data_IF_163769672707
#
_entry.id   IF_163769672707
#
_cell.length_a   1.000
_cell.length_b   1.000
_cell.length_c   1.000
_cell.angle_alpha   90.00
_cell.angle_beta   90.00
_cell.angle_gamma   90.00
#
_symmetry.space_group_name_H-M   'P 1'
#
loop_
_entity.id
_entity.type
_entity.pdbx_description
1 polymer ?
#
# COMPACT_ATOMS: atom_id res chain seq x y z
N UNK A 1 -4.89 -37.96 -10.85
CA UNK A 1 -5.54 -37.83 -12.46
C UNK A 1 -7.09 -38.51 -12.23
N UNK A 2 -8.03 -36.92 -12.22
CA UNK A 2 -8.98 -37.51 -12.95
C UNK A 2 -9.89 -35.83 -12.94
N UNK A 3 -9.91 -35.31 -14.48
CA UNK A 3 -10.42 -33.92 -14.16
C UNK A 3 -11.56 -34.64 -15.54
N UNK A 4 -12.91 -34.23 -15.31
CA UNK A 4 -13.77 -33.93 -16.49
C UNK A 4 -14.84 -32.80 -15.54
N UNK A 5 -15.20 -31.86 -16.36
CA UNK A 5 -15.46 -32.19 -17.65
C UNK A 5 -16.41 -30.28 -17.90
N UNK A 6 -15.85 -30.05 -19.33
CA UNK A 6 -16.06 -28.78 -20.08
C UNK A 6 -17.36 -28.64 -19.83
N UNK A 7 -18.42 -27.59 -19.54
CA UNK A 7 -19.09 -27.25 -20.72
C UNK A 7 -19.93 -25.86 -20.59
N UNK A 8 -19.86 -25.20 -21.74
CA UNK A 8 -20.32 -23.82 -22.29
C UNK A 8 -19.94 -22.66 -22.04
N UNK A 9 -19.08 -22.25 -22.71
CA UNK A 9 -19.41 -20.74 -23.60
C UNK A 9 -20.15 -20.98 -24.80
N UNK A 10 -21.02 -19.37 -24.77
CA UNK A 10 -22.19 -19.07 -25.77
C UNK A 10 -23.48 -19.68 -25.11
N UNK A 11 -24.13 -18.32 -24.49
CA UNK A 11 -25.42 -18.35 -24.87
C UNK A 11 -25.66 -16.96 -24.56
N UNK A 12 -25.66 -16.37 -26.21
CA UNK A 12 -26.40 -15.94 -26.74
C UNK A 12 -26.89 -14.55 -25.79
N UNK A 13 -26.42 -13.57 -26.11
CA UNK A 13 -27.15 -12.32 -27.49
C UNK A 13 -28.62 -12.21 -27.14
N UNK A 14 -28.84 -10.96 -26.41
CA UNK A 14 -30.18 -10.37 -25.64
C UNK A 14 -31.44 -10.97 -26.15
N UNK A 15 -32.34 -11.41 -25.35
CA UNK A 15 -33.86 -10.62 -25.26
C UNK A 15 -34.32 -9.86 -24.52
N UNK A 16 -35.34 -9.17 -24.87
CA UNK A 16 -36.06 -7.87 -24.77
C UNK A 16 -37.08 -7.45 -23.24
N UNK A 17 -37.45 -6.71 -23.21
CA UNK A 17 -38.02 -6.24 -21.64
C UNK A 17 -39.16 -6.21 -21.69
N UNK A 18 -40.25 -6.69 -20.65
CA UNK A 18 -41.60 -6.18 -20.51
C UNK A 18 -41.95 -6.94 -19.38
N UNK A 19 -42.14 -6.39 -18.00
CA UNK A 19 -43.33 -5.94 -17.30
C UNK A 19 -43.69 -5.18 -16.28
N UNK A 20 -43.95 -3.85 -15.91
CA UNK A 20 -44.60 -3.29 -14.85
C UNK A 20 -44.57 -3.79 -13.36
N UNK A 21 -43.65 -3.21 -12.54
CA UNK A 21 -44.33 -2.94 -11.30
C UNK A 21 -43.83 -1.70 -10.57
N UNK A 22 -44.79 -0.43 -10.25
CA UNK A 22 -44.80 0.71 -10.03
C UNK A 22 -44.38 0.67 -8.83
N UNK A 23 -44.07 2.51 -8.33
CA UNK A 23 -43.58 3.43 -7.39
C UNK A 23 -42.32 3.32 -6.90
N UNK A 24 -41.66 4.43 -6.93
CA UNK A 24 -40.88 5.34 -6.34
C UNK A 24 -39.29 5.27 -6.47
N UNK A 25 -38.96 6.05 -6.68
CA UNK A 25 -37.90 6.88 -6.11
C UNK A 25 -36.43 6.20 -7.13
N UNK A 26 -35.71 7.19 -7.78
CA UNK A 26 -34.49 6.69 -8.04
C UNK A 26 -33.46 6.97 -7.16
N UNK A 27 -32.96 5.09 -6.92
CA UNK A 27 -32.00 5.50 -5.97
C UNK A 27 -30.38 5.82 -6.24
N UNK A 28 -30.30 6.75 -7.60
CA UNK A 28 -29.57 7.20 -7.83
C UNK A 28 -28.81 8.23 -7.18
N UNK A 29 -30.58 9.24 -6.83
CA UNK A 29 -29.85 10.55 -5.68
C UNK A 29 -30.12 10.76 -4.56
N UNK A 30 -29.88 9.50 -3.75
CA UNK A 30 -29.92 9.10 -2.57
C UNK A 30 -28.56 8.66 -1.81
N UNK A 31 -27.86 8.37 -3.07
CA UNK A 31 -26.48 8.31 -2.73
C UNK A 31 -25.29 9.73 -3.17
N UNK A 32 -26.06 10.61 -4.03
CA UNK A 32 -25.61 12.15 -4.27
C UNK A 32 -25.56 12.82 -3.22
N UNK A 33 -26.78 13.23 -2.54
CA UNK A 33 -26.91 13.77 -1.40
C UNK A 33 -26.56 13.33 -0.07
N UNK A 34 -25.81 12.11 -0.27
CA UNK A 34 -25.16 11.82 1.29
C UNK A 34 -23.65 12.09 1.04
N UNK A 35 -23.44 12.25 0.23
CA UNK A 35 -21.82 12.48 -0.38
C UNK A 35 -21.54 14.41 0.10
N UNK A 36 -22.05 15.17 0.29
CA UNK A 36 -22.07 16.24 -0.10
C UNK A 36 -21.95 16.44 1.83
N UNK A 37 -22.74 15.86 2.53
CA UNK A 37 -22.29 16.20 4.27
C UNK A 37 -21.36 15.61 4.48
N UNK A 38 -21.00 14.60 4.43
CA UNK A 38 -19.46 13.76 4.66
C UNK A 38 -18.30 14.66 4.50
N UNK A 39 -18.69 15.52 3.61
CA UNK A 39 -17.40 16.52 2.56
C UNK A 39 -16.70 17.80 3.91
N UNK A 40 -17.88 18.01 4.68
CA UNK A 40 -17.49 19.27 5.70
C UNK A 40 -16.65 18.56 6.94
N UNK A 41 -16.43 17.40 7.25
CA UNK A 41 -15.83 16.71 8.24
C UNK A 41 -14.53 16.04 7.74
N UNK A 42 -13.76 17.00 7.42
CA UNK A 42 -12.57 16.57 6.97
C UNK A 42 -11.69 17.26 7.59
N UNK A 43 -11.96 16.92 8.95
CA UNK A 43 -11.50 17.97 9.91
C UNK A 43 -9.53 16.81 10.36
N UNK A 44 -8.70 17.28 10.22
CA UNK A 44 -7.40 17.33 10.71
C UNK A 44 -7.02 15.77 11.20
N UNK A 45 -6.11 14.87 10.08
CA UNK A 45 -5.90 13.77 10.26
C UNK A 45 -4.07 14.23 10.94
N UNK A 46 -4.25 14.49 11.84
CA UNK A 46 -2.83 14.84 12.21
C UNK A 46 -2.32 14.13 12.72
N UNK A 47 -0.99 13.31 12.05
CA UNK A 47 -0.37 12.29 12.19
C UNK A 47 -0.17 12.19 13.66
N UNK A 48 -0.49 13.22 14.44
CA UNK A 48 0.11 13.13 15.83
C UNK A 48 -0.80 12.10 16.30
N UNK A 49 -2.28 12.40 16.22
CA UNK A 49 -3.54 11.62 17.02
C UNK A 49 -3.50 9.87 16.72
N UNK A 50 -2.50 9.35 15.62
CA UNK A 50 -2.46 7.87 15.05
C UNK A 50 -1.59 7.10 16.25
N UNK A 51 -1.17 8.03 17.23
CA UNK A 51 0.11 7.66 18.12
C UNK A 51 -0.32 7.28 19.32
N UNK A 52 -1.46 7.85 19.64
CA UNK A 52 -2.20 7.68 21.10
C UNK A 52 -2.99 6.33 20.65
N UNK A 53 -3.44 5.93 19.73
CA UNK A 53 -4.34 4.79 19.45
C UNK A 53 -3.61 3.26 19.38
N UNK A 54 -2.19 3.60 19.83
CA UNK A 54 -1.46 1.89 19.25
C UNK A 54 -0.85 2.10 21.07
N UNK A 55 -1.15 2.50 21.88
CA UNK A 55 -0.92 2.68 23.31
C UNK A 55 -1.48 1.59 24.01
N UNK A 56 -1.88 0.28 23.46
CA UNK A 56 -2.34 -0.71 24.14
C UNK A 56 -1.65 -1.83 23.62
N UNK A 57 -0.71 -1.88 23.11
CA UNK A 57 0.36 -3.15 22.76
C UNK A 57 1.85 -2.78 23.50
N UNK A 58 1.79 -3.52 24.80
CA UNK A 58 2.80 -4.02 25.41
C UNK A 58 4.12 -4.63 24.81
N UNK A 59 5.78 -3.99 24.46
CA UNK A 59 6.62 -4.50 23.92
C UNK A 59 6.95 -5.35 25.01
N UNK A 60 7.68 -6.55 25.05
CA UNK A 60 8.58 -7.46 25.49
C UNK A 60 10.02 -6.99 25.41
N UNK A 61 10.52 -5.88 27.08
CA UNK A 61 11.98 -6.15 27.33
C UNK A 61 12.35 -7.03 27.07
N UNK A 62 13.78 -7.38 26.94
CA UNK A 62 15.05 -8.03 26.21
C UNK A 62 15.94 -8.19 25.03
N UNK A 63 17.34 -7.57 25.25
CA UNK A 63 18.83 -8.32 24.76
C UNK A 63 19.27 -6.91 24.88
N UNK A 64 20.18 -6.98 25.82
CA UNK A 64 21.63 -7.27 25.86
C UNK A 64 22.43 -6.42 25.03
N UNK A 65 23.00 -5.89 26.00
CA UNK A 65 24.25 -4.85 25.44
C UNK A 65 25.17 -5.89 24.73
N UNK A 66 25.95 -5.33 23.94
CA UNK A 66 27.54 -5.42 23.92
C UNK A 66 28.43 -5.13 22.41
N UNK A 67 29.17 -4.78 21.91
CA UNK A 67 30.03 -4.25 21.17
C UNK A 67 29.59 -2.45 20.38
N UNK A 68 30.11 -1.58 20.51
CA UNK A 68 31.53 -1.42 20.71
C UNK A 68 32.30 -1.44 19.19
N UNK A 69 31.72 0.21 18.39
CA UNK A 69 32.98 0.50 17.68
C UNK A 69 33.28 2.08 17.76
N UNK A 70 34.90 2.12 18.54
CA UNK A 70 35.11 3.72 18.76
C UNK A 70 35.79 4.07 17.17
N UNK A 71 35.77 4.82 16.68
CA UNK A 71 36.94 5.87 15.62
C UNK A 71 36.06 7.24 15.11
N UNK A 72 36.96 8.44 15.95
CA UNK A 72 36.65 9.35 15.44
C UNK A 72 36.28 10.18 14.84
N UNK A 73 35.17 11.30 14.26
CA UNK A 73 35.00 11.87 13.17
C UNK A 73 33.35 13.19 13.37
N UNK A 74 33.48 13.53 13.56
CA UNK A 74 32.92 15.29 13.60
C UNK A 74 31.18 14.49 13.34
N UNK A 75 30.48 15.05 14.07
CA UNK A 75 28.72 15.34 14.48
C UNK A 75 28.22 16.18 13.14
N UNK A 76 28.00 16.08 12.36
CA UNK A 76 27.14 16.79 10.80
C UNK A 76 25.64 16.16 11.22
N UNK A 77 25.55 16.34 11.94
CA UNK A 77 24.08 15.00 12.25
C UNK A 77 23.07 15.48 11.08
N UNK A 78 22.69 15.35 9.66
CA UNK A 78 22.10 16.06 9.11
C UNK A 78 21.92 15.16 7.38
N UNK A 79 23.05 14.65 7.41
CA UNK A 79 23.22 13.85 6.26
C UNK A 79 23.85 12.48 6.40
N UNK A 80 23.36 11.48 6.16
CA UNK A 80 24.26 10.21 6.07
C UNK A 80 24.41 9.78 5.15
N UNK A 81 25.48 10.43 4.61
CA UNK A 81 25.72 9.44 2.80
C UNK A 81 25.57 8.35 2.65
N UNK A 82 25.70 7.29 3.70
CA UNK A 82 25.75 5.76 3.59
C UNK A 82 24.61 4.94 3.31
N UNK A 83 23.70 5.80 2.82
CA UNK A 83 22.44 5.27 2.61
C UNK A 83 21.56 5.39 0.55
N UNK A 84 22.97 5.76 0.49
CA UNK A 84 22.77 6.14 -1.28
C UNK A 84 22.67 5.00 -2.01
N UNK A 85 21.91 4.28 -2.64
CA UNK A 85 21.86 2.87 -3.20
C UNK A 85 21.39 3.47 -4.60
N UNK A 86 23.25 3.20 -5.50
CA UNK A 86 22.83 3.28 -6.23
C UNK A 86 22.84 2.33 -7.65
N UNK A 87 22.62 2.87 -9.19
CA UNK A 87 22.29 1.84 -9.92
C UNK A 87 23.43 0.76 -10.04
N UNK A 88 24.50 1.39 -10.58
CA UNK A 88 25.68 0.73 -10.43
C UNK A 88 25.90 -0.28 -9.18
N UNK A 89 25.69 0.26 -7.95
CA UNK A 89 26.06 -0.67 -6.89
C UNK A 89 25.23 -2.00 -6.95
N UNK A 90 23.94 -1.68 -7.53
CA UNK A 90 23.03 -2.66 -7.93
C UNK A 90 23.32 -3.63 -9.22
N UNK A 91 23.68 -3.19 -10.19
CA UNK A 91 23.94 -3.70 -11.33
C UNK A 91 25.77 -4.44 -11.25
N UNK A 92 26.24 -4.41 -10.35
CA UNK A 92 27.95 -4.71 -9.83
C UNK A 92 27.35 -6.21 -9.34
N UNK A 93 26.43 -6.11 -8.57
CA UNK A 93 26.01 -7.34 -7.94
C UNK A 93 25.41 -8.85 -8.07
N UNK A 94 25.43 -9.76 -7.84
CA UNK A 94 24.45 -10.87 -7.95
C UNK A 94 22.90 -10.72 -7.97
N UNK A 95 22.11 -11.02 -8.44
CA UNK A 95 20.53 -10.65 -8.39
C UNK A 95 20.17 -10.90 -7.23
N UNK A 96 20.00 -11.89 -6.50
CA UNK A 96 19.86 -12.54 -5.12
C UNK A 96 20.34 -11.25 -4.02
N UNK A 97 21.38 -10.37 -4.39
CA UNK A 97 21.87 -9.56 -3.40
C UNK A 97 21.54 -8.35 -3.96
N UNK A 98 21.22 -7.89 -4.82
CA UNK A 98 20.68 -6.79 -5.24
C UNK A 98 19.19 -6.39 -4.71
N UNK A 99 18.17 -7.71 -4.97
CA UNK A 99 17.16 -8.03 -4.87
C UNK A 99 17.08 -7.86 -2.95
N UNK A 100 17.93 -8.34 -1.97
CA UNK A 100 17.98 -7.83 -0.60
C UNK A 100 18.52 -6.95 -0.32
N UNK A 101 19.37 -6.30 -1.16
CA UNK A 101 19.66 -4.57 -0.82
C UNK A 101 18.69 -3.73 -1.07
N UNK A 102 17.86 -3.58 -2.11
CA UNK A 102 16.77 -2.84 -2.46
C UNK A 102 15.91 -2.76 -1.75
N UNK A 103 15.47 -4.53 -0.87
CA UNK A 103 14.42 -4.16 -0.12
C UNK A 103 14.67 -3.75 0.99
N UNK A 104 15.98 -3.80 1.20
CA UNK A 104 16.83 -3.31 2.50
C UNK A 104 16.55 -1.61 2.79
N UNK A 105 16.86 -0.98 1.72
CA UNK A 105 16.64 0.31 1.32
C UNK A 105 15.83 1.02 1.48
N UNK A 106 14.31 0.06 1.06
CA UNK A 106 13.48 0.74 0.41
C UNK A 106 12.19 0.43 2.14
N UNK A 107 12.82 -0.42 2.66
CA UNK A 107 12.35 -0.06 3.83
C UNK A 107 12.81 0.48 5.05
N UNK A 108 14.59 0.82 5.13
CA UNK A 108 14.34 2.06 5.95
C UNK A 108 13.94 3.11 5.56
N UNK A 109 14.17 4.00 4.12
CA UNK A 109 13.72 5.07 3.51
C UNK A 109 12.31 5.10 3.97
N UNK A 110 11.87 3.70 3.58
CA UNK A 110 10.05 4.33 3.95
C UNK A 110 9.57 4.47 5.63
N UNK A 111 10.45 3.94 6.24
CA UNK A 111 10.14 4.07 7.81
C UNK A 111 10.33 5.51 7.84
N UNK A 112 11.87 5.91 7.47
CA UNK A 112 12.04 7.34 7.57
C UNK A 112 11.01 8.04 7.12
N UNK A 113 10.47 8.15 6.01
CA UNK A 113 9.44 8.62 5.15
C UNK A 113 8.19 8.69 6.33
N UNK A 114 7.71 7.58 6.93
CA UNK A 114 6.75 8.08 7.74
C UNK A 114 6.78 8.02 9.14
N UNK A 115 7.91 8.26 9.27
CA UNK A 115 8.29 8.81 10.97
C UNK A 115 8.01 7.39 11.71
N UNK A 116 8.38 6.46 11.32
CA UNK A 116 7.86 5.21 12.30
C UNK A 116 6.17 5.57 12.63
N UNK A 117 5.34 5.94 12.35
CA UNK A 117 3.88 5.94 12.03
C UNK A 117 3.56 4.76 12.23
N UNK A 118 2.38 4.79 13.62
CA UNK A 118 1.64 3.33 13.65
C UNK A 118 0.44 3.66 12.91
N UNK A 119 -1.01 2.38 12.07
CA UNK A 119 -0.01 1.62 11.32
C UNK A 119 0.19 1.94 10.50
N UNK A 120 1.29 2.60 9.95
CA UNK A 120 1.36 2.94 8.36
C UNK A 120 2.84 2.19 7.99
N UNK A 121 3.63 2.11 9.26
CA UNK A 121 4.51 0.85 9.44
C UNK A 121 4.19 -0.33 9.00
N UNK A 122 3.54 -0.96 9.51
CA UNK A 122 3.36 -2.68 9.09
C UNK A 122 2.42 -2.35 7.66
N UNK A 123 1.78 -1.37 7.73
CA UNK A 123 1.18 -1.80 6.26
C UNK A 123 2.66 -1.79 5.12
N UNK A 124 3.58 -0.80 5.02
CA UNK A 124 4.64 -0.58 4.22
C UNK A 124 5.16 -1.73 4.51
N UNK A 125 5.69 -2.55 5.47
CA UNK A 125 6.51 -3.85 5.73
C UNK A 125 5.69 -4.99 5.31
N UNK A 126 4.32 -5.23 5.25
CA UNK A 126 3.40 -5.68 4.64
C UNK A 126 3.32 -5.98 3.00
N UNK A 127 3.03 -4.63 2.80
CA UNK A 127 3.40 -4.17 1.31
C UNK A 127 4.73 -4.54 0.48
N UNK A 128 5.71 -4.29 1.40
CA UNK A 128 7.38 -4.29 0.75
C UNK A 128 7.22 -6.13 0.77
N UNK A 129 6.43 -7.27 1.89
CA UNK A 129 7.10 -8.42 1.89
C UNK A 129 5.87 -8.88 0.90
N UNK A 130 4.58 -8.66 0.31
CA UNK A 130 4.24 -9.08 -0.18
C UNK A 130 4.35 -8.79 -1.91
N UNK A 131 4.61 -7.43 -2.17
CA UNK A 131 5.51 -7.32 -3.47
C UNK A 131 6.81 -8.15 -3.58
N UNK A 132 7.84 -8.19 -3.12
CA UNK A 132 8.59 -8.49 -2.72
C UNK A 132 8.90 -10.58 -3.23
N UNK A 133 7.84 -11.24 -2.34
CA UNK A 133 7.65 -12.85 -2.71
C UNK A 133 6.64 -12.66 -3.35
N UNK A 134 5.79 -12.49 -3.93
CA UNK A 134 4.63 -12.48 -5.37
C UNK A 134 5.35 -11.49 -6.43
N UNK A 135 6.20 -10.75 -6.86
CA UNK A 135 7.07 -10.27 -7.62
C UNK A 135 7.63 -11.23 -8.40
N UNK A 136 7.30 -11.73 -9.85
CA UNK A 136 8.44 -12.44 -10.56
C UNK A 136 9.97 -11.52 -10.46
N UNK A 137 10.91 -12.58 -11.21
CA UNK A 137 11.87 -11.53 -11.51
C UNK A 137 12.61 -10.73 -12.49
N UNK A 138 11.69 -10.90 -13.50
CA UNK A 138 11.68 -9.96 -14.23
C UNK A 138 10.87 -8.55 -13.89
N UNK A 139 10.36 -8.19 -13.06
CA UNK A 139 10.19 -7.21 -12.60
C UNK A 139 10.90 -6.25 -11.88
N UNK A 140 11.99 -7.18 -11.76
CA UNK A 140 12.95 -6.26 -10.78
C UNK A 140 14.01 -5.31 -11.90
N UNK A 141 13.75 -4.25 -11.56
CA UNK A 141 14.56 -2.89 -12.39
C UNK A 141 15.40 -2.54 -11.78
N UNK A 142 16.89 -1.82 -11.28
CA UNK A 142 17.56 -1.28 -10.43
C UNK A 142 17.47 0.16 -10.52
N UNK A 143 16.63 1.08 -11.95
CA UNK A 143 16.59 2.33 -11.87
C UNK A 143 15.49 2.30 -11.31
N UNK A 144 13.98 1.84 -11.51
CA UNK A 144 12.78 2.37 -10.88
C UNK A 144 13.28 2.39 -9.02
N UNK A 145 13.80 1.18 -8.85
CA UNK A 145 14.12 1.47 -7.27
C UNK A 145 14.82 2.76 -7.28
N UNK A 146 16.09 3.33 -7.36
CA UNK A 146 16.74 4.26 -7.08
C UNK A 146 15.63 5.49 -7.35
N UNK A 147 14.69 5.86 -8.37
CA UNK A 147 13.79 6.15 -8.78
C UNK A 147 12.71 6.30 -7.40
N UNK A 148 12.44 5.27 -6.69
CA UNK A 148 11.60 5.44 -5.81
C UNK A 148 12.28 5.83 -4.47
N UNK A 149 13.55 5.36 -4.03
CA UNK A 149 14.49 5.47 -3.14
C UNK A 149 14.27 7.14 -3.08
N UNK A 150 14.73 8.31 -4.30
CA UNK A 150 14.94 9.52 -4.30
C UNK A 150 13.01 10.21 -3.99
N UNK A 151 12.07 9.05 -4.69
CA UNK A 151 10.67 10.03 -4.13
C UNK A 151 10.33 9.65 -2.86
N UNK A 152 10.74 8.50 -1.88
CA UNK A 152 10.89 8.41 -0.45
C UNK A 152 11.85 9.67 0.33
N UNK A 153 12.55 10.25 -0.37
CA UNK A 153 13.70 10.96 0.44
C UNK A 153 12.48 12.30 0.78
N UNK A 154 12.20 12.68 -1.09
CA UNK A 154 11.35 13.80 -0.94
C UNK A 154 10.19 13.24 -0.18
N UNK A 155 9.24 12.61 0.07
CA UNK A 155 8.20 12.64 0.83
C UNK A 155 8.20 12.58 2.15
N UNK A 156 10.01 12.39 2.91
CA UNK A 156 10.34 12.89 4.02
C UNK A 156 9.47 14.29 4.90
N UNK A 157 9.51 14.91 4.07
CA UNK A 157 8.70 16.24 3.99
C UNK A 157 7.78 16.64 4.44
N UNK A 158 6.43 16.84 5.49
CA UNK A 158 5.23 16.82 5.85
C UNK A 158 4.83 17.42 4.80
N UNK A 159 5.38 18.44 4.16
CA UNK A 159 4.37 19.47 2.59
C UNK A 159 4.43 18.97 1.75
N UNK A 160 5.36 17.81 1.25
CA UNK A 160 6.21 17.86 -0.12
C UNK A 160 4.37 17.03 -0.55
N UNK A 161 4.50 17.13 -2.15
CA UNK A 161 3.43 16.40 -2.57
C UNK A 161 3.92 14.82 -2.59
N UNK A 162 4.94 14.57 -2.63
CA UNK A 162 5.03 13.33 -2.34
C UNK A 162 4.69 12.50 -1.10
N UNK A 163 5.26 13.31 0.09
CA UNK A 163 4.24 12.73 0.94
C UNK A 163 2.85 12.65 1.41
N UNK A 164 1.89 13.18 0.71
CA UNK A 164 0.31 13.23 0.36
C UNK A 164 0.61 12.34 -0.25
N UNK A 165 0.71 11.41 -1.29
CA UNK A 165 0.64 10.90 -2.33
C UNK A 165 1.18 9.26 -1.12
N UNK A 166 2.23 8.99 -0.51
CA UNK A 166 2.44 8.08 0.13
C UNK A 166 1.38 7.61 1.28
N UNK A 167 0.93 8.58 1.71
CA UNK A 167 -0.20 8.66 3.23
C UNK A 167 -1.25 8.52 2.34
N UNK A 168 -1.45 8.81 1.08
CA UNK A 168 -3.03 8.20 0.61
C UNK A 168 -2.53 6.58 0.22
N UNK A 169 -1.77 6.71 -0.06
CA UNK A 169 -1.19 5.43 -1.11
C UNK A 169 -1.51 4.23 0.87
N UNK A 170 -0.69 4.70 1.46
CA UNK A 170 -1.06 3.72 2.91
C UNK A 170 -2.24 3.55 3.60
N UNK A 171 -2.87 4.84 3.29
CA UNK A 171 -4.07 4.57 4.08
C UNK A 171 -5.06 3.49 2.79
N UNK A 172 -4.79 3.73 1.79
CA UNK A 172 -5.72 2.97 0.86
C UNK A 172 -5.45 1.62 1.11
N UNK A 173 -4.37 0.97 1.13
CA UNK A 173 -3.31 -0.36 1.48
C UNK A 173 -4.24 -0.69 2.97
N UNK A 174 -3.78 0.26 3.55
CA UNK A 174 -4.09 -0.12 5.30
C UNK A 174 -6.05 -0.57 4.84
N UNK A 175 -6.78 -0.11 4.56
CA UNK A 175 -8.40 -0.43 4.11
C UNK A 175 -8.82 -1.64 2.79
N UNK A 176 -7.58 -2.09 1.92
CA UNK A 176 -7.78 -3.32 1.45
C UNK A 176 -7.42 -4.40 2.51
N UNK A 177 -6.58 -4.33 3.25
CA UNK A 177 -6.09 -5.70 4.28
C UNK A 177 -7.76 -6.60 4.70
N UNK A 178 -7.28 -7.45 3.83
CA UNK A 178 -8.85 -8.96 4.40
C UNK A 178 -8.73 -8.84 5.96
N UNK A 179 -7.25 -8.77 6.70
CA UNK A 179 -7.18 -9.40 7.80
C UNK A 179 -7.89 -8.49 8.53
N UNK A 180 -8.29 -7.17 8.42
CA UNK A 180 -8.29 -6.29 9.68
C UNK A 180 -10.12 -6.36 9.47
N UNK A 181 -10.30 -6.52 8.47
CA UNK A 181 -12.19 -7.22 8.57
C UNK A 181 -12.73 -8.15 8.60
N UNK A 182 -11.76 -9.06 8.74
CA UNK A 182 -12.29 -10.44 9.35
C UNK A 182 -12.47 -10.22 10.94
N UNK A 183 -11.76 -9.72 11.66
CA UNK A 183 -12.04 -9.87 13.15
C UNK A 183 -13.15 -9.16 14.00
N UNK A 184 -14.26 -8.29 12.98
CA UNK A 184 -15.15 -7.78 13.47
C UNK A 184 -16.53 -8.50 13.51
N UNK A 185 -16.71 -9.59 12.33
CA UNK A 185 -17.62 -10.20 11.91
C UNK A 185 -17.18 -11.39 11.25
N UNK A 186 -17.41 -12.69 11.80
CA UNK A 186 -17.13 -13.78 11.40
C UNK A 186 -18.43 -14.48 10.77
N UNK A 187 -19.54 -14.05 10.96
CA UNK A 187 -20.81 -14.47 11.13
C UNK A 187 -21.63 -13.65 9.62
N UNK A 188 -21.01 -13.02 8.63
CA UNK A 188 -21.19 -12.11 6.97
C UNK A 188 -20.44 -13.10 6.40
N UNK A 189 -19.25 -14.12 6.13
CA UNK A 189 -18.67 -14.50 5.30
C UNK A 189 -18.85 -15.86 3.97
N UNK A 190 -20.45 -16.24 4.24
CA UNK A 190 -20.39 -17.28 3.63
C UNK A 190 -21.31 -17.54 2.30
N UNK A 191 -21.75 -16.34 1.48
CA UNK A 191 -21.94 -16.37 0.42
C UNK A 191 -21.52 -14.79 0.27
N UNK A 192 -21.24 -13.95 0.30
CA UNK A 192 -21.64 -12.61 0.13
C UNK A 192 -20.36 -11.96 -0.58
N UNK A 193 -18.95 -12.58 0.09
CA UNK A 193 -17.36 -12.86 0.09
C UNK A 193 -17.03 -12.56 -1.24
N UNK A 194 -17.80 -13.14 -2.15
CA UNK A 194 -17.69 -13.34 -3.75
C UNK A 194 -17.98 -12.03 -4.02
N UNK A 195 -19.62 -11.24 -3.81
CA UNK A 195 -19.64 -10.15 -4.26
C UNK A 195 -19.20 -8.96 -3.83
N UNK A 196 -19.07 -8.81 -2.51
CA UNK A 196 -18.48 -8.22 -1.72
C UNK A 196 -17.14 -7.54 -2.10
N UNK A 197 -16.01 -8.62 -2.13
CA UNK A 197 -15.03 -8.56 -2.78
C UNK A 197 -14.70 -8.46 -4.37
N UNK A 198 -15.68 -8.49 -4.71
CA UNK A 198 -15.82 -8.12 -6.26
C UNK A 198 -15.99 -6.29 -5.82
N UNK A 199 -17.09 -5.84 -5.60
CA UNK A 199 -17.48 -4.55 -5.54
C UNK A 199 -16.58 -4.03 -4.69
N UNK A 200 -15.57 -4.34 -3.64
CA UNK A 200 -14.33 -4.20 -2.90
C UNK A 200 -13.34 -3.40 -4.16
N UNK A 201 -13.04 -4.58 -4.83
CA UNK A 201 -12.31 -4.67 -6.33
C UNK A 201 -12.55 -3.66 -7.23
N UNK A 202 -13.68 -3.27 -7.76
CA UNK A 202 -14.07 -2.62 -8.65
C UNK A 202 -13.95 -0.99 -7.78
N UNK A 203 -14.47 -0.36 -6.51
CA UNK A 203 -13.79 0.46 -5.82
C UNK A 203 -12.51 1.11 -6.06
N UNK A 204 -11.69 0.06 -5.87
CA UNK A 204 -10.03 0.68 -6.00
C UNK A 204 -9.59 0.35 -7.14
N UNK A 205 -10.47 -0.23 -8.58
CA UNK A 205 -10.34 0.35 -9.72
C UNK A 205 -9.50 1.64 -10.26
N UNK A 206 -9.93 2.47 -10.21
CA UNK A 206 -9.34 4.07 -10.41
C UNK A 206 -7.80 4.46 -9.86
N UNK A 207 -8.23 3.76 -8.51
CA UNK A 207 -6.82 4.20 -7.92
C UNK A 207 -5.59 3.55 -8.32
N UNK A 208 -5.61 2.06 -8.47
CA UNK A 208 -4.62 1.30 -9.20
C UNK A 208 -4.61 2.11 -10.64
N UNK A 209 -5.22 2.58 -10.80
CA UNK A 209 -5.09 2.87 -12.62
C UNK A 209 -4.23 3.93 -12.43
N UNK A 210 -4.64 4.99 -11.28
CA UNK A 210 -3.80 6.49 -10.72
C UNK A 210 -2.14 6.23 -10.69
N UNK A 211 -2.13 5.06 -9.97
CA UNK A 211 -1.31 4.16 -9.18
C UNK A 211 0.01 3.80 -10.69
N UNK A 212 -0.90 2.98 -11.33
CA UNK A 212 0.18 2.10 -12.31
C UNK A 212 0.49 3.72 -13.39
N UNK A 213 -0.10 4.95 -13.56
CA UNK A 213 0.09 6.26 -14.58
C UNK A 213 1.41 6.34 -14.04
N UNK A 214 1.14 7.24 -12.69
CA UNK A 214 2.18 7.32 -11.66
C UNK A 214 3.79 6.82 -11.66
N UNK A 215 3.07 5.04 -11.63
CA UNK A 215 4.47 4.76 -11.78
C UNK A 215 5.14 4.69 -13.21
N UNK A 216 4.79 5.00 -14.22
CA UNK A 216 4.89 4.31 -15.76
C UNK A 216 5.58 6.34 -15.96
N UNK A 217 5.00 6.94 -15.28
CA UNK A 217 5.40 8.65 -15.17
C UNK A 217 6.53 9.28 -14.81
N UNK A 218 7.13 8.35 -13.78
CA UNK A 218 7.74 8.88 -12.68
C UNK A 218 8.94 7.85 -12.92
N UNK A 219 8.35 6.36 -13.25
CA UNK A 219 9.57 5.25 -13.32
C UNK A 219 9.83 4.81 -11.32
N UNK A 220 8.69 4.77 -11.47
CA UNK A 220 8.31 4.32 -9.96
C UNK A 220 8.37 2.53 -9.59
N UNK A 221 8.86 2.20 -8.65
CA UNK A 221 8.01 0.63 -7.91
C UNK A 221 6.75 0.56 -7.02
N UNK A 222 6.21 1.56 -6.55
CA UNK A 222 5.20 1.83 -6.15
C UNK A 222 4.39 0.73 -5.68
N UNK A 223 3.76 -0.16 -5.17
CA UNK A 223 2.75 -1.30 -5.03
C UNK A 223 1.92 -0.79 -3.80
#
# INVERSE_FOLDING_TARGET
MKFQHNHRYAEILFPEPRKTLSLGETTTDVVLRKEEELGSKREDWKWEGWANASLKMEAPQSASKNNVCTTLGTCDCLTNPAMLLTVAALEAQSRKIAVLHAYRHLYRTGLQTIRYSSPARYVLLWTLRKSFRNGTPKEFNPQRIVNTLEFLRLASSSTSTEHKIIKNLLHVRFWQQPQKLALGDTKFFDAQTGVRSQMRSAAYRPFEMTLKMLNESLGLCLR
#
